data_IF_332821710629
#
_entry.id   IF_332821710629
#
_cell.length_a   1.000
_cell.length_b   1.000
_cell.length_c   1.000
_cell.angle_alpha   90.00
_cell.angle_beta   90.00
_cell.angle_gamma   90.00
#
_symmetry.space_group_name_H-M   'P 1'
#
loop_
_entity.id
_entity.type
_entity.pdbx_description
1 polymer ?
#
# COMPACT_ATOMS: atom_id res chain seq x y z
N UNK A 1 65.96 -24.33 -5.62
CA UNK A 1 64.73 -23.83 -6.56
C UNK A 1 64.09 -23.49 -5.23
N UNK A 2 63.38 -21.83 -4.45
CA UNK A 2 62.60 -21.91 -3.57
C UNK A 2 61.34 -22.05 -4.09
N UNK A 3 60.01 -22.72 -3.67
CA UNK A 3 58.94 -22.26 -4.15
C UNK A 3 58.41 -20.93 -3.88
N UNK A 4 58.46 -19.80 -4.28
CA UNK A 4 57.41 -18.61 -3.91
C UNK A 4 56.28 -19.12 -3.95
N UNK A 5 55.77 -19.26 -2.21
CA UNK A 5 54.04 -18.64 -1.96
C UNK A 5 53.11 -17.58 -2.17
N UNK A 6 52.50 -17.61 -3.48
CA UNK A 6 51.90 -16.24 -3.68
C UNK A 6 50.26 -16.56 -2.78
N UNK A 7 50.73 -15.74 -1.87
CA UNK A 7 48.86 -15.06 -0.57
C UNK A 7 48.28 -14.95 -1.77
N UNK A 8 47.39 -14.99 -2.15
CA UNK A 8 46.01 -14.76 -3.04
C UNK A 8 45.30 -14.16 -1.83
N UNK A 9 45.17 -12.71 -1.62
CA UNK A 9 44.49 -12.38 -0.13
C UNK A 9 42.65 -11.84 -1.45
N UNK A 10 42.02 -12.64 -1.20
CA UNK A 10 40.62 -12.69 -1.23
C UNK A 10 39.86 -11.86 0.02
N UNK A 11 39.99 -10.17 -0.88
CA UNK A 11 39.04 -9.05 0.00
C UNK A 11 37.83 -9.58 -0.26
N UNK A 12 37.31 -10.01 1.19
CA UNK A 12 35.70 -9.98 1.03
C UNK A 12 35.20 -8.56 0.91
N UNK A 13 34.99 -8.27 0.26
CA UNK A 13 33.94 -6.81 0.02
C UNK A 13 32.59 -7.15 0.60
N UNK A 14 32.36 -7.46 2.05
CA UNK A 14 30.81 -7.42 2.55
C UNK A 14 29.87 -6.35 1.99
N UNK A 15 29.13 -6.24 0.84
CA UNK A 15 27.86 -5.53 0.54
C UNK A 15 27.62 -5.50 1.86
N UNK A 16 27.60 -4.89 3.49
CA UNK A 16 26.59 -4.75 4.23
C UNK A 16 25.35 -3.56 3.53
N UNK A 17 24.17 -4.64 3.12
CA UNK A 17 23.13 -3.79 3.05
C UNK A 17 22.60 -2.63 3.96
N UNK A 18 22.88 -1.58 3.88
CA UNK A 18 22.79 -0.75 4.74
C UNK A 18 21.80 -0.59 5.41
N UNK A 19 21.24 -1.24 6.34
CA UNK A 19 20.15 -1.04 7.07
C UNK A 19 20.00 0.45 7.49
N UNK A 20 18.61 0.97 7.93
CA UNK A 20 18.14 2.57 7.89
C UNK A 20 18.16 2.79 9.63
N UNK A 21 19.57 3.20 10.22
CA UNK A 21 19.14 3.40 11.66
C UNK A 21 17.96 3.72 12.12
N UNK A 22 17.67 3.32 13.73
CA UNK A 22 16.27 3.58 14.11
C UNK A 22 15.85 5.16 14.21
N UNK A 23 14.58 5.72 14.23
CA UNK A 23 14.33 6.56 14.03
C UNK A 23 14.48 7.07 15.34
N UNK A 24 15.04 8.55 15.68
CA UNK A 24 15.34 9.09 17.04
C UNK A 24 13.67 9.11 18.09
N UNK A 25 14.02 9.28 19.04
CA UNK A 25 12.74 8.53 19.77
C UNK A 25 11.79 10.16 19.55
N UNK A 26 11.97 10.82 19.59
CA UNK A 26 11.14 11.97 19.69
C UNK A 26 10.68 12.62 17.79
N UNK A 27 10.46 11.35 17.57
CA UNK A 27 10.14 11.74 15.97
C UNK A 27 8.58 10.42 16.04
N UNK A 28 8.63 10.61 14.13
CA UNK A 28 7.56 9.90 13.43
C UNK A 28 7.92 9.73 12.24
N UNK A 29 7.29 8.90 11.36
CA UNK A 29 7.09 8.67 10.13
C UNK A 29 5.84 8.32 9.49
N UNK A 30 5.53 8.89 8.81
CA UNK A 30 4.16 8.29 7.56
C UNK A 30 5.06 7.41 6.91
N UNK A 31 4.34 6.12 6.22
CA UNK A 31 4.47 5.67 4.92
C UNK A 31 4.00 5.33 3.87
N UNK A 32 4.83 5.37 3.15
CA UNK A 32 4.05 6.20 1.61
C UNK A 32 4.09 4.81 1.08
N UNK A 33 3.47 4.04 0.27
CA UNK A 33 3.27 3.03 -0.82
C UNK A 33 2.69 3.82 -2.17
N UNK A 34 3.77 3.62 -3.30
CA UNK A 34 3.61 4.42 -4.22
C UNK A 34 2.84 3.13 -5.08
N UNK A 35 2.15 3.40 -6.45
CA UNK A 35 1.61 2.29 -7.24
C UNK A 35 2.42 0.80 -7.39
N UNK A 36 1.70 0.10 -7.52
CA UNK A 36 1.64 -1.22 -6.82
C UNK A 36 1.94 -2.22 -8.04
N UNK A 37 0.85 -1.08 -9.27
CA UNK A 37 1.06 -1.93 -10.58
C UNK A 37 1.96 -2.71 -11.89
N UNK A 38 2.92 -3.87 -10.85
CA UNK A 38 4.16 -4.07 -11.03
C UNK A 38 3.77 -5.58 -10.68
N UNK A 39 2.66 -6.70 -11.21
CA UNK A 39 1.88 -7.76 -11.27
C UNK A 39 2.11 -8.64 -12.27
N UNK A 40 2.65 -9.89 -12.09
CA UNK A 40 3.35 -11.01 -12.91
C UNK A 40 2.74 -11.91 -12.78
N UNK A 41 2.42 -12.94 -14.02
CA UNK A 41 1.55 -13.99 -13.64
C UNK A 41 0.41 -13.68 -14.77
N UNK A 42 -0.79 -14.99 -14.85
CA UNK A 42 -1.77 -15.07 -15.66
C UNK A 42 -2.30 -14.13 -15.77
N UNK A 43 -2.44 -13.35 -17.01
CA UNK A 43 -3.52 -12.33 -17.58
C UNK A 43 -3.06 -10.82 -17.17
N UNK A 44 -1.71 -10.76 -16.56
CA UNK A 44 -1.41 -9.23 -15.85
C UNK A 44 -0.69 -8.80 -17.94
N UNK A 45 -0.49 -7.52 -17.04
CA UNK A 45 0.15 -6.43 -18.16
C UNK A 45 1.52 -7.10 -18.59
N UNK A 46 2.49 -7.34 -17.51
CA UNK A 46 3.81 -7.94 -17.77
C UNK A 46 3.58 -8.98 -18.51
N UNK A 47 2.85 -10.17 -18.17
CA UNK A 47 2.32 -11.73 -18.94
C UNK A 47 1.57 -12.31 -19.20
N UNK A 48 0.81 -11.19 -20.86
CA UNK A 48 -0.27 -11.50 -20.97
C UNK A 48 -0.61 -12.70 -21.25
N UNK A 49 0.26 -13.80 -21.66
CA UNK A 49 0.06 -15.29 -22.33
C UNK A 49 0.43 -16.52 -21.08
N UNK A 50 0.99 -15.70 -19.76
CA UNK A 50 1.51 -16.74 -18.74
C UNK A 50 0.38 -17.92 -18.31
N UNK A 51 0.69 -18.71 -17.93
CA UNK A 51 -0.53 -19.64 -17.06
C UNK A 51 -0.34 -19.38 -15.29
N UNK A 52 1.21 -18.96 -15.12
CA UNK A 52 1.44 -18.61 -13.53
C UNK A 52 0.75 -18.35 -12.87
N UNK A 53 0.53 -18.46 -11.56
CA UNK A 53 -0.59 -17.66 -10.68
C UNK A 53 0.31 -16.53 -10.45
N UNK A 54 -0.93 -15.32 -10.16
CA UNK A 54 -0.86 -13.78 -10.12
C UNK A 54 -0.03 -13.68 -8.55
N UNK A 55 1.18 -12.88 -9.21
CA UNK A 55 1.91 -12.22 -8.13
C UNK A 55 2.50 -10.96 -7.93
N UNK A 56 2.66 -10.28 -7.02
CA UNK A 56 3.39 -9.04 -7.01
C UNK A 56 4.44 -8.62 -5.62
N UNK A 57 5.54 -8.93 -6.26
CA UNK A 57 7.08 -9.04 -5.26
C UNK A 57 7.15 -7.44 -4.67
N UNK A 58 6.74 -6.91 -5.46
CA UNK A 58 7.07 -5.55 -5.25
C UNK A 58 6.20 -4.54 -4.05
N UNK A 59 4.95 -5.41 -3.82
CA UNK A 59 4.07 -4.99 -3.10
C UNK A 59 4.29 -5.46 -1.82
N UNK A 60 4.47 -6.93 -2.09
CA UNK A 60 4.75 -7.47 -0.95
C UNK A 60 6.15 -7.41 -0.03
N UNK A 61 7.47 -6.44 -0.73
CA UNK A 61 8.61 -6.28 -0.36
C UNK A 61 8.00 -4.83 0.56
N UNK A 62 7.01 -4.24 0.05
CA UNK A 62 7.18 -2.59 0.84
C UNK A 62 6.37 -3.67 2.18
N UNK A 63 4.95 -4.08 1.97
CA UNK A 63 4.12 -4.34 3.19
C UNK A 63 5.04 -5.27 3.87
N UNK A 64 6.16 -5.89 4.03
CA UNK A 64 6.88 -6.99 4.40
C UNK A 64 7.77 -6.00 5.33
N UNK A 65 8.53 -4.59 4.40
CA UNK A 65 9.45 -4.04 4.96
C UNK A 65 9.15 -3.16 5.95
N UNK A 66 7.45 -2.30 5.67
CA UNK A 66 6.99 -1.40 6.54
C UNK A 66 6.01 -2.35 8.22
N UNK A 67 6.01 -3.65 8.00
CA UNK A 67 5.70 -4.67 9.00
C UNK A 67 7.14 -5.12 10.00
N UNK A 68 7.43 -4.72 9.53
CA UNK A 68 9.11 -5.06 9.99
C UNK A 68 9.80 -3.53 10.75
N UNK A 69 9.49 -2.79 9.88
CA UNK A 69 10.01 -1.62 10.63
C UNK A 69 8.68 -0.30 11.00
N UNK A 70 7.78 -0.64 11.76
CA UNK A 70 6.55 -0.27 11.92
C UNK A 70 7.64 0.33 13.55
N UNK A 71 8.31 -0.28 14.54
CA UNK A 71 8.69 0.16 15.75
C UNK A 71 9.83 0.53 15.59
N UNK A 72 10.97 0.02 14.83
CA UNK A 72 12.46 1.12 14.41
C UNK A 72 12.28 2.44 13.93
N UNK A 73 11.46 2.76 13.02
CA UNK A 73 10.84 3.57 11.99
C UNK A 73 10.03 4.52 12.35
N UNK A 74 9.38 4.17 13.68
CA UNK A 74 8.02 4.91 14.29
C UNK A 74 7.23 5.15 13.31
N UNK A 75 6.98 4.33 12.72
CA UNK A 75 5.73 4.21 11.53
C UNK A 75 4.56 4.35 12.05
N UNK A 76 4.02 5.42 12.62
CA UNK A 76 1.92 6.10 12.45
C UNK A 76 1.10 5.69 11.36
N UNK A 77 1.45 5.90 10.40
CA UNK A 77 0.58 6.00 9.60
C UNK A 77 0.81 5.00 8.45
N UNK A 78 0.33 4.39 7.52
CA UNK A 78 0.40 3.83 6.20
C UNK A 78 -0.27 4.77 5.03
N UNK A 79 -0.23 5.28 4.00
CA UNK A 79 -1.47 5.51 3.09
C UNK A 79 -0.76 4.46 1.55
N UNK A 80 -1.32 4.58 1.15
CA UNK A 80 -1.47 3.45 -0.53
C UNK A 80 -2.16 4.44 -1.38
N UNK A 81 -1.40 5.01 -1.98
CA UNK A 81 -1.66 6.51 -2.97
C UNK A 81 -2.30 6.14 -4.39
N UNK A 82 -2.69 4.80 -4.16
CA UNK A 82 -3.51 4.42 -5.58
C UNK A 82 -2.97 3.20 -6.62
N UNK A 83 -3.62 2.94 -7.36
CA UNK A 83 -2.87 2.12 -8.87
C UNK A 83 -2.51 1.22 -8.03
N UNK A 84 -3.50 0.24 -7.29
CA UNK A 84 -3.45 -0.96 -6.67
C UNK A 84 -3.01 -2.20 -7.06
N UNK A 85 -3.78 -1.90 -8.56
CA UNK A 85 -3.89 -3.67 -9.74
C UNK A 85 -3.30 -2.55 -10.90
N UNK A 86 -3.16 -3.52 -11.62
CA UNK A 86 -2.43 -3.40 -13.08
C UNK A 86 -3.58 -3.06 -14.07
N UNK A 87 -4.86 -4.61 -13.62
CA UNK A 87 -5.74 -4.83 -14.09
C UNK A 87 -7.06 -4.77 -13.21
N UNK A 88 -7.80 -4.22 -13.33
CA UNK A 88 -9.07 -4.23 -12.42
C UNK A 88 -9.90 -5.72 -12.51
N UNK A 89 -8.90 -6.48 -12.08
CA UNK A 89 -9.65 -7.96 -11.98
C UNK A 89 -9.66 -8.81 -11.08
N UNK A 90 -10.41 -9.44 -10.00
CA UNK A 90 -10.16 -10.58 -8.91
C UNK A 90 -8.87 -10.91 -8.28
N UNK A 91 -8.18 -11.96 -9.49
CA UNK A 91 -6.91 -12.12 -9.07
C UNK A 91 -6.21 -11.40 -8.63
N UNK A 92 -6.05 -9.92 -9.31
CA UNK A 92 -5.03 -9.04 -8.57
C UNK A 92 -5.46 -8.56 -7.35
N UNK A 93 -6.81 -8.73 -6.57
CA UNK A 93 -7.51 -7.38 -5.93
C UNK A 93 -6.95 -8.95 -4.65
N UNK A 94 -7.05 -10.49 -4.87
CA UNK A 94 -7.12 -11.00 -3.44
C UNK A 94 -5.34 -10.79 -3.59
N UNK A 95 -4.58 -10.95 -4.35
CA UNK A 95 -2.73 -10.56 -4.09
C UNK A 95 -2.76 -9.09 -3.32
N UNK A 96 -3.39 -8.01 -3.78
CA UNK A 96 -3.72 -6.54 -3.14
C UNK A 96 -4.30 -6.76 -1.12
N UNK A 97 -4.78 -7.19 -1.28
CA UNK A 97 -5.98 -7.64 -0.19
C UNK A 97 -4.85 -8.32 0.74
N UNK A 98 -3.89 -9.41 0.48
CA UNK A 98 -3.02 -10.51 0.84
C UNK A 98 -2.15 -9.77 1.14
N UNK A 99 -1.12 -8.79 1.26
CA UNK A 99 -0.27 -7.40 0.77
C UNK A 99 -0.82 -6.91 2.10
N UNK A 100 -2.00 -5.99 1.56
CA UNK A 100 -2.31 -4.86 2.74
C UNK A 100 -3.23 -5.72 4.46
N UNK A 101 -3.55 -7.14 4.27
CA UNK A 101 -3.56 -7.71 5.42
C UNK A 101 -2.36 -7.82 6.68
N UNK A 102 -1.19 -7.98 5.70
CA UNK A 102 -0.21 -7.62 6.86
C UNK A 102 -0.42 -6.44 8.10
N UNK A 103 -0.61 -5.34 7.35
CA UNK A 103 -0.65 -3.63 7.95
C UNK A 103 -2.26 -4.04 9.15
N UNK A 104 -2.96 -4.86 8.40
CA UNK A 104 -4.36 -4.42 9.15
C UNK A 104 -4.73 -5.14 10.52
N UNK A 105 -4.94 -4.22 11.64
CA UNK A 105 -5.00 -4.70 12.94
C UNK A 105 -3.68 -4.13 13.17
N UNK A 106 -2.77 -3.77 12.87
CA UNK A 106 -1.06 -3.50 13.38
C UNK A 106 -1.16 -2.05 13.23
N UNK A 107 -1.14 -1.17 12.46
CA UNK A 107 -0.90 0.14 12.05
C UNK A 107 -2.09 0.44 11.17
N UNK A 108 -2.61 1.86 11.51
CA UNK A 108 -3.15 2.53 11.07
C UNK A 108 -3.36 3.21 9.83
N UNK A 109 -3.99 2.24 8.61
CA UNK A 109 -3.67 3.01 7.24
C UNK A 109 -4.67 3.20 6.32
N UNK A 110 -4.58 3.61 5.32
CA UNK A 110 -5.13 3.64 3.91
C UNK A 110 -5.27 3.67 2.64
N UNK A 111 -5.96 3.46 1.70
CA UNK A 111 -5.93 3.04 0.70
C UNK A 111 -6.42 4.36 -0.47
N UNK A 112 -6.01 5.10 -1.52
CA UNK A 112 -6.53 5.91 -2.56
C UNK A 112 -7.16 4.94 -3.79
N UNK A 113 -8.46 5.05 -3.94
CA UNK A 113 -8.82 4.56 -5.26
C UNK A 113 -8.08 5.61 -6.62
N UNK A 114 -7.50 5.01 -7.46
CA UNK A 114 -6.94 5.92 -8.87
C UNK A 114 -7.53 4.90 -10.26
N UNK A 115 -7.23 5.62 -11.16
CA UNK A 115 -7.25 4.76 -12.98
C UNK A 115 -7.52 3.46 -12.99
N UNK A 116 -6.84 2.83 -12.03
CA UNK A 116 -6.57 1.26 -12.52
C UNK A 116 -7.56 0.51 -11.82
N UNK A 117 -8.18 0.99 -10.52
CA UNK A 117 -8.71 0.65 -9.57
C UNK A 117 -10.60 0.62 -9.84
N UNK A 118 -11.04 1.71 -10.74
CA UNK A 118 -11.62 1.68 -11.07
C UNK A 118 -12.25 1.50 -12.62
N UNK A 119 -13.28 1.70 -13.23
CA UNK A 119 -13.74 1.48 -14.43
C UNK A 119 -13.78 2.30 -15.52
N UNK A 120 -13.82 3.03 -16.14
CA UNK A 120 -13.72 4.32 -17.39
C UNK A 120 -15.15 5.45 -16.78
N UNK A 121 -15.97 4.75 -16.35
CA UNK A 121 -17.47 5.39 -15.60
C UNK A 121 -17.23 5.74 -14.50
N UNK A 122 -15.80 5.35 -13.67
CA UNK A 122 -15.85 5.52 -12.06
C UNK A 122 -16.08 4.46 -11.02
N UNK A 123 -17.15 3.53 -11.61
CA UNK A 123 -16.95 2.54 -10.93
C UNK A 123 -16.16 1.90 -10.12
N UNK A 124 -15.74 2.04 -8.98
CA UNK A 124 -14.62 1.03 -8.33
C UNK A 124 -15.19 0.19 -7.19
N UNK A 125 -16.36 -0.36 -7.55
CA UNK A 125 -17.11 -1.75 -7.14
C UNK A 125 -16.62 -2.92 -6.55
N UNK A 126 -15.15 -3.23 -7.40
CA UNK A 126 -14.20 -4.31 -7.30
C UNK A 126 -13.45 -4.07 -5.67
N UNK A 127 -12.93 -2.29 -6.12
CA UNK A 127 -11.74 -1.99 -5.06
C UNK A 127 -13.20 -2.19 -3.38
N UNK A 128 -14.19 -1.30 -3.45
CA UNK A 128 -15.12 -1.60 -2.36
C UNK A 128 -15.73 -2.41 -1.73
N UNK A 129 -15.40 -3.99 -2.60
CA UNK A 129 -15.46 -5.67 -2.07
C UNK A 129 -14.22 -5.93 -1.26
N UNK A 130 -13.29 -5.55 -1.67
CA UNK A 130 -11.70 -5.92 -0.84
C UNK A 130 -11.62 -4.95 0.28
N UNK A 131 -11.70 -3.79 0.14
CA UNK A 131 -11.41 -2.76 1.16
C UNK A 131 -12.59 -2.43 1.53
N UNK A 132 -14.00 -2.72 2.11
CA UNK A 132 -15.56 -1.77 2.39
C UNK A 132 -15.07 -1.24 3.15
N UNK A 133 -15.95 -0.25 4.12
CA UNK A 133 -15.68 0.25 4.89
C UNK A 133 -15.91 -0.53 6.24
N UNK A 134 -17.00 -1.26 6.53
CA UNK A 134 -17.23 -2.58 7.44
C UNK A 134 -15.70 -2.83 8.00
N UNK A 135 -14.89 -2.87 6.80
CA UNK A 135 -13.42 -3.48 7.15
C UNK A 135 -12.78 -2.22 8.33
N UNK A 136 -13.21 -1.33 8.74
CA UNK A 136 -12.05 -0.10 9.28
C UNK A 136 -13.40 0.26 10.41
N UNK A 137 -14.66 -0.31 10.32
CA UNK A 137 -15.69 0.16 11.84
C UNK A 137 -15.22 0.20 12.58
N UNK A 138 -15.36 0.90 13.43
CA UNK A 138 -14.71 0.90 15.26
C UNK A 138 -13.41 0.67 15.14
N UNK A 139 -12.50 1.27 14.05
CA UNK A 139 -11.09 1.68 14.37
C UNK A 139 -11.34 3.21 14.95
N UNK A 140 -10.77 3.64 16.09
CA UNK A 140 -10.62 4.84 16.67
C UNK A 140 -10.05 6.60 15.16
N UNK A 141 -9.15 5.71 14.75
CA UNK A 141 -8.56 6.72 13.38
C UNK A 141 -9.03 6.21 11.91
N UNK A 142 -9.68 5.94 12.09
CA UNK A 142 -11.45 5.74 10.62
C UNK A 142 -12.38 6.76 11.09
N UNK A 143 -12.69 7.88 10.57
CA UNK A 143 -13.45 9.38 10.69
C UNK A 143 -14.79 9.30 10.20
N UNK A 144 -14.48 8.38 8.52
CA UNK A 144 -15.60 8.40 7.93
C UNK A 144 -15.59 8.38 6.78
N UNK A 145 -16.25 8.58 6.29
CA UNK A 145 -16.43 8.34 4.40
C UNK A 145 -17.25 9.09 4.00
N UNK A 146 -16.85 9.36 2.54
CA UNK A 146 -18.29 10.06 1.41
C UNK A 146 -19.58 9.08 1.45
N UNK A 147 -20.68 9.99 1.96
CA UNK A 147 -21.55 9.01 0.98
C UNK A 147 -22.39 9.40 -0.11
N UNK A 148 -22.71 8.80 -1.25
CA UNK A 148 -23.27 9.79 -2.66
C UNK A 148 -24.34 9.44 -2.37
N UNK A 149 -25.40 10.45 -2.97
CA UNK A 149 -26.65 10.27 -3.04
C UNK A 149 -27.38 9.19 -4.21
N UNK A 150 -26.50 8.92 -4.58
CA UNK A 150 -26.66 7.99 -5.97
C UNK A 150 -26.32 6.55 -6.21
N UNK A 151 -25.45 6.38 -7.27
CA UNK A 151 -25.02 4.71 -7.31
C UNK A 151 -23.51 4.47 -6.33
N UNK A 152 -24.04 3.85 -5.37
CA UNK A 152 -22.84 3.43 -4.87
C UNK A 152 -21.56 2.84 -5.19
N UNK A 153 -21.65 2.23 -6.42
CA UNK A 153 -20.64 1.78 -7.55
C UNK A 153 -19.41 2.85 -7.81
N UNK A 154 -19.94 4.58 -7.81
CA UNK A 154 -19.24 5.41 -7.77
C UNK A 154 -18.91 6.26 -6.81
N UNK A 155 -17.98 6.73 -6.11
CA UNK A 155 -17.26 7.56 -4.99
C UNK A 155 -18.09 6.95 -3.97
N UNK A 156 -18.66 5.48 -3.62
CA UNK A 156 -19.37 5.15 -2.44
C UNK A 156 -18.80 4.33 -1.56
N UNK A 157 -18.92 3.83 -0.29
CA UNK A 157 -18.70 2.85 0.55
C UNK A 157 -17.64 3.41 0.78
N UNK A 158 -16.05 3.18 0.66
CA UNK A 158 -14.90 3.39 0.99
C UNK A 158 -13.84 4.02 -0.23
N UNK A 159 -14.47 4.30 -1.25
CA UNK A 159 -13.98 5.21 -2.32
C UNK A 159 -12.99 6.01 -1.75
N UNK A 160 -13.66 7.00 -1.19
CA UNK A 160 -13.35 8.39 -0.45
C UNK A 160 -13.64 8.65 1.28
N UNK A 161 -12.71 8.53 1.66
CA UNK A 161 -12.49 8.91 3.02
C UNK A 161 -11.34 9.51 3.75
N UNK A 162 -11.34 9.67 5.24
CA UNK A 162 -10.76 10.82 5.77
C UNK A 162 -10.66 9.65 7.32
N UNK A 163 -8.79 10.10 7.86
CA UNK A 163 -8.59 9.23 8.82
C UNK A 163 -8.09 10.67 10.09
N UNK A 164 -8.11 10.70 11.63
CA UNK A 164 -7.95 11.29 12.00
C UNK A 164 -7.12 10.57 13.28
N UNK A 165 -5.90 11.45 13.63
CA UNK A 165 -5.05 11.26 14.46
C UNK A 165 -3.89 11.77 15.17
N UNK A 166 -3.69 11.82 16.76
CA UNK A 166 -2.86 12.91 16.98
C UNK A 166 -1.40 11.69 17.05
N UNK A 167 -0.74 12.44 17.15
CA UNK A 167 1.01 12.29 17.39
C UNK A 167 1.91 13.07 17.72
N UNK A 168 2.65 13.03 18.80
CA UNK A 168 3.53 14.16 19.58
C UNK A 168 2.94 15.18 19.76
N UNK A 169 1.75 15.02 20.06
CA UNK A 169 0.90 16.37 20.31
C UNK A 169 0.13 16.86 18.88
N UNK A 170 0.62 16.93 17.86
CA UNK A 170 0.00 17.46 16.44
C UNK A 170 -1.13 16.54 15.85
N UNK A 171 -2.28 17.01 15.72
CA UNK A 171 -3.17 16.37 15.21
C UNK A 171 -3.25 16.52 13.65
N UNK A 172 -3.32 15.16 13.22
CA UNK A 172 -3.55 15.33 11.57
C UNK A 172 -4.69 14.50 11.22
N UNK A 173 -5.32 15.06 9.77
CA UNK A 173 -6.17 14.69 9.05
C UNK A 173 -5.63 14.25 7.53
N UNK A 174 -5.66 12.84 7.51
CA UNK A 174 -5.41 12.55 6.03
C UNK A 174 -7.20 12.24 5.07
N UNK A 175 -6.60 12.81 3.89
CA UNK A 175 -8.08 12.83 3.21
C UNK A 175 -7.09 11.79 1.91
N UNK A 176 -8.40 10.31 1.86
CA UNK A 176 -8.14 10.11 0.69
C UNK A 176 -8.96 9.72 -0.31
N UNK A 177 -8.89 10.57 -1.41
CA UNK A 177 -9.45 11.02 -2.35
C UNK A 177 -9.63 10.26 -3.80
N UNK A 178 -10.32 9.64 -4.18
CA UNK A 178 -10.22 9.00 -5.19
C UNK A 178 -10.03 9.35 -6.50
N UNK A 179 -9.31 9.15 -7.60
CA UNK A 179 -8.84 9.72 -8.64
C UNK A 179 -10.02 10.47 -9.39
N UNK A 180 -10.39 11.67 -10.41
CA UNK A 180 -11.29 12.52 -10.93
C UNK A 180 -12.47 12.49 -9.51
N UNK A 181 -12.18 12.52 -8.57
CA UNK A 181 -13.39 12.69 -7.52
C UNK A 181 -14.48 13.58 -8.23
N UNK A 182 -15.31 13.61 -8.69
CA UNK A 182 -16.75 14.52 -8.68
C UNK A 182 -16.90 15.09 -7.71
N UNK A 183 -17.38 16.50 -8.14
CA UNK A 183 -17.89 17.63 -7.70
C UNK A 183 -18.23 17.68 -5.92
N UNK A 184 -19.59 16.56 -6.15
CA UNK A 184 -20.09 16.20 -4.94
C UNK A 184 -19.29 15.62 -3.51
N UNK A 185 -17.90 15.13 -4.33
CA UNK A 185 -17.18 14.65 -3.37
C UNK A 185 -15.95 15.84 -2.79
N UNK A 186 -15.97 16.50 -3.35
CA UNK A 186 -15.36 18.02 -3.29
C UNK A 186 -15.77 19.04 -2.54
N UNK A 187 -16.60 19.21 -2.36
CA UNK A 187 -17.83 20.18 -1.93
C UNK A 187 -17.82 20.50 -0.47
#
# INVERSE_FOLDING_TARGET
>A
MIPFLIAVLFAIVSTASAELPSAPEDTFSFAVIPDTQRYKGKGTRAEPESEAPVTNAVFDTYTKWIQANIEPQRIVFVSHVGDIVDRNVLAQWDVARNAMDRLHGRIPYRISVENHDMTRSGDSSLFQQYFPAPRYEGLAWYAGIFTPESDIAISGNNANSYQLFTENGSEFVFLHLECNAPDDVLA
#
